data_IF_951121056656
#
_entry.id   IF_951121056656
#
_cell.length_a   1.000
_cell.length_b   1.000
_cell.length_c   1.000
_cell.angle_alpha   90.00
_cell.angle_beta   90.00
_cell.angle_gamma   90.00
#
_symmetry.space_group_name_H-M   'P 1'
#
loop_
_entity.id
_entity.type
_entity.pdbx_description
1 polymer ?
#
# COMPACT_ATOMS: atom_id res chain seq x y z
N UNK A 1 4.76 -12.73 35.43
CA UNK A 1 3.62 -11.87 35.09
C UNK A 1 2.79 -11.48 34.49
N UNK A 2 1.47 -12.15 33.98
CA UNK A 2 1.31 -11.79 32.95
C UNK A 2 0.84 -10.03 32.52
N UNK A 3 1.07 -9.47 31.39
CA UNK A 3 0.83 -7.85 31.46
C UNK A 3 -0.27 -7.99 30.47
N UNK A 4 -1.37 -7.91 31.36
CA UNK A 4 -3.08 -7.31 30.35
C UNK A 4 -3.40 -5.88 29.91
N UNK A 5 -2.95 -5.80 28.31
CA UNK A 5 -2.88 -4.44 27.81
C UNK A 5 -4.49 -4.81 27.19
N UNK A 6 -5.18 -3.76 27.60
CA UNK A 6 -6.60 -3.27 27.50
C UNK A 6 -6.49 -2.27 25.90
N UNK A 7 -7.14 -2.63 25.33
CA UNK A 7 -7.50 -1.86 23.87
C UNK A 7 -8.99 -1.40 23.38
N UNK A 8 -8.95 -0.02 23.39
CA UNK A 8 -9.81 0.16 22.38
C UNK A 8 -10.61 -0.67 21.96
N UNK A 9 -12.14 -0.70 21.77
CA UNK A 9 -12.97 -1.00 20.72
C UNK A 9 -12.79 -1.09 19.24
N UNK A 10 -12.64 -2.00 18.40
CA UNK A 10 -12.46 -1.80 17.15
C UNK A 10 -10.40 -1.58 16.72
N UNK A 11 -9.75 -2.13 17.71
CA UNK A 11 -8.41 -2.34 17.67
C UNK A 11 -8.11 -3.45 16.98
N UNK A 12 -9.02 -4.74 17.32
CA UNK A 12 -8.79 -5.88 16.21
C UNK A 12 -9.09 -5.41 14.91
N UNK A 13 -9.68 -4.61 14.24
CA UNK A 13 -10.34 -4.26 13.24
C UNK A 13 -8.65 -3.51 12.11
N UNK A 14 -8.33 -2.68 13.01
CA UNK A 14 -6.96 -1.78 12.92
C UNK A 14 -5.50 -3.00 12.66
N UNK A 15 -5.79 -3.90 13.46
CA UNK A 15 -4.67 -5.14 13.36
C UNK A 15 -4.68 -6.35 11.99
N UNK A 16 -6.05 -6.26 11.69
CA UNK A 16 -6.70 -6.97 10.26
C UNK A 16 -6.46 -5.63 9.73
N UNK A 17 -6.30 -4.84 9.70
CA UNK A 17 -5.82 -4.05 8.55
C UNK A 17 -4.46 -3.54 8.03
N UNK A 18 -3.82 -3.59 9.52
CA UNK A 18 -1.86 -3.70 9.13
C UNK A 18 -1.95 -5.14 8.92
N UNK A 19 -2.63 -6.11 8.88
CA UNK A 19 -1.74 -7.17 8.25
C UNK A 19 -2.36 -7.25 6.54
N UNK A 20 -3.55 -7.23 6.70
CA UNK A 20 -3.83 -6.70 5.04
C UNK A 20 -2.75 -6.07 4.11
N UNK A 21 -1.62 -5.50 4.52
CA UNK A 21 -1.12 -4.37 3.42
C UNK A 21 0.60 -5.50 3.85
N UNK A 22 0.60 -6.60 4.78
CA UNK A 22 1.47 -7.27 4.95
C UNK A 22 0.99 -8.54 3.77
N UNK A 23 -0.36 -8.55 3.69
CA UNK A 23 -0.61 -9.82 2.78
C UNK A 23 -0.07 -8.75 1.54
N UNK A 24 -0.77 -7.56 0.86
CA UNK A 24 -0.34 -7.02 -0.01
C UNK A 24 1.25 -6.91 -0.54
N UNK A 25 2.00 -6.93 0.10
CA UNK A 25 3.09 -6.34 0.10
C UNK A 25 3.64 -8.49 -0.70
N UNK A 26 3.17 -9.18 0.24
CA UNK A 26 3.91 -10.24 -0.43
C UNK A 26 3.28 -10.96 -1.46
N UNK A 27 1.69 -10.69 -1.84
CA UNK A 27 1.65 -10.67 -3.43
C UNK A 27 1.85 -10.14 -4.14
N UNK A 28 2.62 -8.38 -4.06
CA UNK A 28 3.36 -7.71 -4.60
C UNK A 28 5.00 -8.75 -5.39
N UNK A 29 5.30 -8.91 -4.10
CA UNK A 29 6.68 -9.54 -4.57
C UNK A 29 6.53 -10.33 -5.07
N UNK A 30 5.76 -11.60 -5.14
CA UNK A 30 5.23 -13.45 -5.88
C UNK A 30 5.06 -12.62 -7.09
N UNK A 31 4.13 -11.28 -7.32
CA UNK A 31 4.06 -10.87 -8.83
C UNK A 31 5.88 -10.36 -9.94
N UNK A 32 5.95 -9.83 -9.00
CA UNK A 32 7.22 -9.27 -9.35
C UNK A 32 8.22 -10.35 -9.24
N UNK A 33 8.26 -11.25 -8.71
CA UNK A 33 9.25 -12.55 -9.05
C UNK A 33 8.98 -12.70 -10.26
N UNK A 34 7.69 -13.26 -10.34
CA UNK A 34 6.99 -14.05 -11.65
C UNK A 34 7.20 -13.25 -13.13
N UNK A 35 6.94 -11.98 -13.04
CA UNK A 35 7.19 -10.85 -13.89
C UNK A 35 8.83 -11.17 -14.53
N UNK A 36 9.44 -11.06 -13.22
CA UNK A 36 11.47 -11.01 -13.84
C UNK A 36 11.25 -12.59 -14.28
N UNK A 37 11.15 -13.46 -13.82
CA UNK A 37 11.45 -14.64 -14.36
C UNK A 37 11.57 -14.61 -15.88
N UNK A 38 9.70 -13.94 -16.10
CA UNK A 38 9.28 -13.97 -17.48
C UNK A 38 10.22 -13.35 -18.56
N UNK A 39 10.45 -11.83 -17.96
CA UNK A 39 11.47 -11.05 -18.63
C UNK A 39 12.90 -11.79 -18.66
N UNK A 40 13.47 -12.68 -18.77
CA UNK A 40 14.38 -13.30 -18.19
C UNK A 40 15.52 -12.28 -17.47
N UNK A 41 15.53 -11.15 -16.60
CA UNK A 41 15.93 -10.21 -15.68
C UNK A 41 16.96 -11.08 -14.69
N UNK A 42 18.28 -11.29 -14.46
CA UNK A 42 19.11 -11.93 -13.70
C UNK A 42 19.08 -10.78 -12.32
N UNK A 43 19.44 -11.98 -11.45
CA UNK A 43 19.52 -11.09 -10.30
C UNK A 43 21.67 -10.67 -10.29
N UNK A 44 21.93 -9.13 -10.01
CA UNK A 44 21.18 -8.61 -9.16
C UNK A 44 20.45 -7.29 -9.95
N UNK A 45 20.10 -7.01 -11.01
CA UNK A 45 19.59 -6.21 -11.70
C UNK A 45 18.39 -5.57 -11.43
N UNK A 46 18.02 -4.81 -10.87
CA UNK A 46 16.65 -3.95 -10.62
C UNK A 46 15.47 -4.31 -11.18
N UNK A 47 16.09 -3.43 -12.69
CA UNK A 47 15.34 -3.20 -13.26
C UNK A 47 15.44 -3.48 -14.85
N UNK A 48 14.47 -4.02 -15.87
CA UNK A 48 15.05 -4.04 -17.43
C UNK A 48 15.69 -2.74 -17.83
N UNK A 49 16.47 -2.82 -18.67
CA UNK A 49 16.55 -1.61 -19.14
C UNK A 49 16.45 -0.91 -20.44
N UNK A 50 16.35 -0.38 -21.29
CA UNK A 50 15.83 0.54 -22.31
C UNK A 50 15.51 -0.42 -22.83
N UNK A 51 16.67 -0.95 -23.48
CA UNK A 51 17.12 -1.94 -24.78
C UNK A 51 16.25 -2.83 -24.77
N UNK A 52 16.38 -3.58 -23.05
CA UNK A 52 15.61 -4.90 -23.08
C UNK A 52 13.82 -4.44 -22.75
N UNK A 53 13.19 -3.71 -22.23
CA UNK A 53 12.02 -3.21 -22.13
C UNK A 53 11.18 -3.04 -23.67
N UNK A 54 12.34 -2.29 -24.90
CA UNK A 54 11.69 -2.47 -26.14
C UNK A 54 11.87 -3.56 -27.42
N UNK A 55 12.51 -4.15 -26.14
CA UNK A 55 12.68 -5.94 -27.03
C UNK A 55 11.97 -6.55 -26.08
N UNK A 56 11.31 -6.39 -25.51
CA UNK A 56 10.62 -7.48 -24.46
C UNK A 56 9.23 -6.96 -24.18
N UNK A 57 7.87 -7.32 -24.26
CA UNK A 57 6.75 -6.84 -23.84
C UNK A 57 6.67 -6.88 -21.89
N UNK A 58 7.50 -8.66 -22.20
CA UNK A 58 7.33 -8.84 -20.30
C UNK A 58 8.11 -8.17 -19.51
N UNK A 59 9.21 -7.25 -20.33
CA UNK A 59 10.63 -6.74 -19.61
C UNK A 59 9.96 -5.31 -19.27
N UNK A 60 9.05 -4.80 -20.25
CA UNK A 60 8.13 -3.60 -19.57
C UNK A 60 7.11 -3.82 -18.80
N UNK A 61 6.58 -5.52 -18.58
CA UNK A 61 5.45 -5.69 -17.86
C UNK A 61 5.95 -5.68 -16.28
N UNK A 62 7.24 -6.59 -16.12
CA UNK A 62 8.26 -6.49 -15.06
C UNK A 62 8.46 -5.06 -14.72
N UNK A 63 8.91 -3.92 -15.48
CA UNK A 63 9.43 -2.89 -14.69
C UNK A 63 7.72 -2.05 -14.25
N UNK A 64 7.04 -2.39 -14.65
CA UNK A 64 5.75 -1.89 -14.52
C UNK A 64 5.49 -2.83 -13.06
N UNK A 65 5.37 -4.06 -13.16
CA UNK A 65 5.33 -4.55 -11.70
C UNK A 65 5.97 -4.47 -10.97
N UNK A 66 7.38 -4.06 -10.89
CA UNK A 66 8.49 -3.52 -9.97
C UNK A 66 8.12 -2.50 -9.44
N UNK A 67 7.60 -0.96 -10.23
CA UNK A 67 7.70 0.19 -9.89
C UNK A 67 6.07 0.13 -8.97
N UNK A 68 5.19 -0.47 -9.31
CA UNK A 68 4.31 -0.45 -8.72
C UNK A 68 3.92 -1.61 -7.04
N UNK A 69 4.83 -2.53 -6.97
CA UNK A 69 5.45 -2.48 -5.67
C UNK A 69 6.03 -1.70 -5.06
N UNK A 70 7.34 -1.28 -5.86
CA UNK A 70 7.96 0.22 -4.94
C UNK A 70 7.34 1.27 -3.97
N UNK A 71 6.22 2.05 -4.92
CA UNK A 71 5.31 2.63 -5.10
C UNK A 71 4.62 2.63 -3.87
N UNK A 72 4.22 1.43 -3.72
CA UNK A 72 3.22 0.47 -1.97
C UNK A 72 4.44 0.96 -1.12
N UNK A 73 5.62 0.38 -1.31
CA UNK A 73 6.76 0.32 -0.14
C UNK A 73 7.04 2.07 0.14
N UNK A 74 6.80 3.17 -0.90
CA UNK A 74 7.29 4.65 -0.43
C UNK A 74 5.75 4.96 0.80
N UNK A 75 4.81 4.59 -0.02
CA UNK A 75 3.93 4.98 0.68
C UNK A 75 3.48 3.93 2.10
N UNK A 76 4.15 2.92 2.31
CA UNK A 76 3.87 2.41 3.56
C UNK A 76 4.20 3.38 5.09
N UNK A 77 5.06 3.86 5.36
CA UNK A 77 5.37 4.80 6.54
C UNK A 77 4.32 5.82 6.84
N UNK A 78 4.18 6.68 5.82
CA UNK A 78 3.29 7.33 5.68
C UNK A 78 1.62 6.96 6.12
N UNK A 79 1.42 5.70 5.44
CA UNK A 79 -0.07 5.07 5.62
C UNK A 79 0.41 4.55 6.78
N UNK A 80 1.05 4.00 7.58
CA UNK A 80 1.41 3.14 8.91
C UNK A 80 1.46 4.68 10.00
N UNK A 81 1.98 5.32 9.52
CA UNK A 81 1.67 6.70 10.59
C UNK A 81 0.51 7.62 10.66
N UNK A 82 -0.34 7.68 9.92
CA UNK A 82 -1.45 8.26 9.56
C UNK A 82 -2.60 7.30 10.20
N UNK A 83 -2.52 5.40 10.09
CA UNK A 83 -3.58 4.99 11.00
C UNK A 83 -3.50 4.91 12.13
N UNK A 84 -2.13 4.92 12.67
CA UNK A 84 -1.68 4.70 13.58
C UNK A 84 -2.46 5.78 15.03
N UNK A 85 -1.95 6.99 14.31
CA UNK A 85 -2.62 8.84 14.56
C UNK A 85 -3.94 8.62 14.99
N UNK A 86 -4.99 7.94 13.70
CA UNK A 86 -6.11 8.43 13.25
C UNK A 86 -6.33 7.05 14.48
N UNK A 87 -6.08 5.98 14.84
CA UNK A 87 -6.68 4.74 15.30
C UNK A 87 -7.06 5.18 17.43
N UNK A 88 -6.11 6.46 17.46
CA UNK A 88 -6.03 6.68 19.00
C UNK A 88 -7.19 7.16 19.19
N UNK A 89 -7.86 8.12 18.40
CA UNK A 89 -9.62 8.59 18.68
C UNK A 89 -10.65 7.64 17.64
N UNK A 90 -9.83 7.16 16.30
CA UNK A 90 -11.48 6.31 15.71
C UNK A 90 -10.34 5.40 14.79
N UNK A 91 -10.42 4.38 15.84
CA UNK A 91 -10.12 3.16 15.38
C UNK A 91 -10.65 2.45 14.05
N UNK A 92 -11.86 1.77 14.10
CA UNK A 92 -12.90 1.42 13.11
C UNK A 92 -12.83 2.68 11.81
N UNK A 93 -12.57 3.81 11.74
CA UNK A 93 -12.53 4.60 10.72
C UNK A 93 -11.16 4.31 10.21
N UNK A 94 -9.98 4.19 10.92
CA UNK A 94 -8.74 4.09 10.19
C UNK A 94 -8.41 2.96 9.97
N UNK A 95 -8.97 1.48 10.37
CA UNK A 95 -9.20 0.41 9.90
C UNK A 95 -9.84 0.61 8.27
N UNK A 96 -10.89 1.23 8.29
CA UNK A 96 -11.92 1.05 7.08
C UNK A 96 -10.73 2.00 5.89
N UNK A 97 -10.24 2.99 6.41
CA UNK A 97 -9.73 3.46 5.12
C UNK A 97 -8.19 3.37 4.76
N UNK A 98 -7.79 2.77 5.84
CA UNK A 98 -6.31 1.78 5.55
C UNK A 98 -6.99 0.38 4.64
N UNK A 99 -8.19 -0.30 5.07
CA UNK A 99 -8.56 -1.60 4.31
C UNK A 99 -9.06 -1.22 2.54
N UNK A 100 -9.45 0.29 2.60
CA UNK A 100 -10.23 0.95 1.06
C UNK A 100 -8.45 1.12 0.36
N UNK A 101 -7.15 1.95 1.34
CA UNK A 101 -6.01 1.97 0.26
C UNK A 101 -5.53 0.41 -0.55
N UNK A 102 -5.85 -0.27 0.84
CA UNK A 102 -5.12 -1.97 0.06
C UNK A 102 -6.24 -2.43 -0.89
N UNK A 103 -7.38 -2.47 -1.04
CA UNK A 103 -7.94 -2.53 -2.06
C UNK A 103 -7.37 -1.57 -3.47
N UNK A 104 -7.75 -0.31 -3.24
CA UNK A 104 -6.87 0.13 -4.33
C UNK A 104 -5.81 -0.16 -4.87
N UNK A 105 -4.53 -0.34 -4.04
CA UNK A 105 -3.16 -0.54 -4.29
C UNK A 105 -3.26 -2.12 -5.35
N UNK A 106 -4.60 -2.79 -4.81
CA UNK A 106 -4.61 -4.34 -5.78
C UNK A 106 -4.85 -3.69 -6.61
N UNK A 107 -6.32 -2.81 -7.42
CA UNK A 107 -6.42 -2.47 -8.62
C UNK A 107 -5.21 -1.66 -8.92
N UNK A 108 -4.56 -1.08 -8.17
CA UNK A 108 -3.14 0.07 -8.79
C UNK A 108 -2.19 -1.34 -9.60
N UNK A 109 -1.71 -2.12 -8.77
CA UNK A 109 -1.40 -2.96 -9.35
C UNK A 109 -1.83 -3.89 -10.60
N UNK A 110 -3.00 -4.34 -10.44
CA UNK A 110 -3.46 -4.97 -11.52
C UNK A 110 -3.36 -3.89 -12.62
N UNK A 111 -3.72 -2.82 -12.53
CA UNK A 111 -3.49 -1.55 -13.87
C UNK A 111 -1.97 -1.69 -14.19
N UNK A 112 -0.93 -1.38 -13.32
CA UNK A 112 0.21 -1.66 -14.12
C UNK A 112 0.62 -2.81 -14.69
N UNK A 113 0.19 -4.25 -14.23
CA UNK A 113 0.83 -5.29 -14.66
C UNK A 113 -0.05 -5.65 -16.29
N UNK A 114 -0.23 -4.47 -17.06
CA UNK A 114 -1.16 -4.37 -17.98
C UNK A 114 0.40 -4.11 -18.81
N UNK A 115 1.32 -3.61 -18.62
CA UNK A 115 2.85 -3.07 -19.21
C UNK A 115 2.31 -1.87 -20.00
N UNK A 116 1.11 -1.40 -19.36
CA UNK A 116 1.28 0.48 -19.51
C UNK A 116 1.24 1.00 -18.35
N UNK A 117 1.53 1.73 -17.89
CA UNK A 117 1.91 2.54 -16.51
C UNK A 117 0.61 3.79 -16.63
N UNK A 118 0.03 4.10 -17.52
CA UNK A 118 -1.23 4.77 -17.88
C UNK A 118 -1.93 4.32 -17.34
N UNK A 119 -2.56 2.77 -17.27
CA UNK A 119 -3.72 2.18 -16.89
C UNK A 119 -3.41 2.02 -15.14
N UNK A 120 -2.57 2.08 -14.68
CA UNK A 120 -2.66 2.26 -13.16
C UNK A 120 -3.89 2.62 -12.58
N UNK A 121 -4.41 3.90 -12.99
CA UNK A 121 -5.63 3.63 -12.31
C UNK A 121 -7.11 3.55 -13.42
N UNK A 122 -6.73 3.01 -14.35
CA UNK A 122 -8.16 2.93 -15.14
C UNK A 122 -8.73 1.52 -14.60
N UNK A 123 -8.12 0.55 -13.63
CA UNK A 123 -9.16 -0.86 -13.26
C UNK A 123 -9.16 -0.50 -11.43
N UNK A 124 -9.49 1.04 -11.04
CA UNK A 124 -9.88 1.40 -9.69
C UNK A 124 -8.71 1.63 -8.85
N UNK A 125 -7.46 1.92 -9.39
CA UNK A 125 -6.40 2.07 -8.73
C UNK A 125 -6.30 3.17 -7.65
N UNK A 126 -7.71 4.54 -8.12
CA UNK A 126 -7.61 5.76 -7.86
C UNK A 126 -8.53 5.97 -6.53
N UNK A 127 -8.90 4.66 -6.25
CA UNK A 127 -9.84 4.29 -4.95
C UNK A 127 -8.89 4.60 -3.69
N UNK A 128 -7.31 3.99 -4.02
CA UNK A 128 -6.18 4.15 -3.19
C UNK A 128 -6.49 5.57 -2.36
N UNK A 129 -6.92 6.40 -3.72
CA UNK A 129 -6.56 7.95 -2.92
C UNK A 129 -8.11 8.39 -1.54
N UNK A 130 -8.66 7.52 -1.60
CA UNK A 130 -9.67 8.03 -0.96
C UNK A 130 -9.75 7.78 1.00
N UNK A 131 -8.83 6.54 0.78
CA UNK A 131 -8.37 6.14 2.02
C UNK A 131 -7.22 6.64 2.81
N UNK A 132 -6.15 7.07 1.25
CA UNK A 132 -4.85 7.76 2.13
C UNK A 132 -5.40 9.42 2.47
N UNK A 133 -6.56 9.96 1.76
CA UNK A 133 -6.88 11.34 2.17
C UNK A 133 -8.02 11.33 3.17
N UNK A 134 -8.64 10.25 3.57
CA UNK A 134 -9.40 9.84 5.08
C UNK A 134 -8.77 9.76 6.01
N UNK A 135 -7.60 9.08 5.52
CA UNK A 135 -6.39 8.79 7.17
C UNK A 135 -5.74 10.09 7.17
N UNK A 136 -5.16 11.23 6.61
CA UNK A 136 -4.65 12.28 6.51
C UNK A 136 -5.56 13.32 6.69
N UNK A 137 -6.94 13.44 6.86
CA UNK A 137 -7.93 14.37 7.78
C UNK A 137 -7.96 13.52 9.01
N UNK A 138 -8.16 11.85 8.84
CA UNK A 138 -7.88 11.39 10.56
C UNK A 138 -7.06 11.69 11.61
N UNK A 139 -5.54 11.94 10.88
CA UNK A 139 -4.33 12.27 11.70
C UNK A 139 -4.61 13.41 12.11
N UNK A 140 -4.66 14.48 11.46
CA UNK A 140 -4.59 15.78 11.52
C UNK A 140 -5.63 15.72 12.57
N UNK A 141 -6.82 15.62 12.42
CA UNK A 141 -7.82 15.51 13.63
C UNK A 141 -7.38 15.20 14.99
N UNK A 142 -6.94 13.97 15.03
CA UNK A 142 -6.16 13.15 16.24
C UNK A 142 -5.47 13.79 17.21
N UNK A 143 -4.05 14.64 15.99
CA UNK A 143 -3.21 15.21 16.88
C UNK A 143 -3.71 16.49 17.42
N UNK A 144 -4.70 17.25 16.66
CA UNK A 144 -4.95 18.64 17.09
C UNK A 144 -5.74 18.09 18.51
N UNK A 145 -6.67 17.01 18.69
CA UNK A 145 -7.84 16.42 20.12
C UNK A 145 -6.55 16.85 20.75
N UNK A 146 -5.33 15.59 20.71
CA UNK A 146 -4.21 15.54 21.21
C UNK A 146 -3.61 16.71 22.24
N UNK A 147 -3.50 17.72 21.28
CA UNK A 147 -3.10 19.25 21.89
C UNK A 147 -3.67 19.93 22.77
N UNK A 148 -5.00 19.75 22.59
CA UNK A 148 -6.08 20.70 23.28
C UNK A 148 -6.72 19.79 24.30
N UNK A 149 -5.75 18.42 24.57
CA UNK A 149 -6.54 17.90 25.88
C UNK A 149 -4.88 18.04 26.35
N UNK A 150 -3.86 18.49 25.73
CA UNK A 150 -2.68 18.92 27.15
C UNK A 150 -2.39 20.83 26.86
N UNK A 151 -3.43 21.44 26.87
CA UNK A 151 -4.00 22.65 27.59
C UNK A 151 -4.66 22.78 28.21
#
# INVERSE_FOLDING_TARGET
>A
MPATITVPEGWAWVGAALLSTQILLMGQTTIVGRRRRAAGVNYPQLYAERAQEEASKEAKIFNCAQRAHQNTLENMPVMYTSTFLTAVYYPTVAAAALGVWVLGRIFYTRGYITGDPANRNAKGGFISYFGQLALLVGSITSVYKMIQASL
#
